data_IF_198355526341
#
_entry.id   IF_198355526341
#
_cell.length_a   1.000
_cell.length_b   1.000
_cell.length_c   1.000
_cell.angle_alpha   90.00
_cell.angle_beta   90.00
_cell.angle_gamma   90.00
#
_symmetry.space_group_name_H-M   'P 1'
#
loop_
_entity.id
_entity.type
_entity.pdbx_description
1 polymer ?
#
# COMPACT_ATOMS: atom_id res chain seq x y z
N UNK A 1 -10.09 -4.01 -11.07
CA UNK A 1 -11.05 -3.35 -9.78
C UNK A 1 -12.11 -2.91 -10.79
N UNK A 2 -13.14 -2.89 -10.37
CA UNK A 2 -14.64 -2.20 -11.12
C UNK A 2 -14.92 -1.26 -10.52
N UNK A 3 -14.93 0.23 -10.99
CA UNK A 3 -15.26 1.42 -10.98
C UNK A 3 -14.22 2.47 -10.47
N UNK A 4 -13.19 1.54 -10.91
CA UNK A 4 -11.81 2.27 -11.02
C UNK A 4 -11.44 2.18 -12.36
N UNK A 5 -11.39 3.66 -13.33
CA UNK A 5 -10.25 3.76 -14.50
C UNK A 5 -9.34 3.72 -14.00
N UNK A 6 -8.25 2.88 -14.22
CA UNK A 6 -6.79 3.38 -14.58
C UNK A 6 -6.24 3.21 -15.84
N UNK A 7 -5.12 4.08 -15.86
CA UNK A 7 -4.64 4.02 -17.13
C UNK A 7 -3.15 3.65 -17.14
N UNK A 8 -2.71 3.37 -17.96
CA UNK A 8 -0.88 3.13 -17.86
C UNK A 8 -0.23 4.03 -18.41
N UNK A 9 0.90 4.51 -18.56
CA UNK A 9 1.80 5.05 -19.07
C UNK A 9 1.88 5.26 -20.68
N UNK A 10 0.78 3.83 -20.97
CA UNK A 10 0.70 4.27 -22.52
C UNK A 10 -0.45 4.31 -22.81
N UNK A 11 -1.42 4.57 -21.71
CA UNK A 11 -2.85 5.07 -21.70
C UNK A 11 -3.89 3.75 -22.06
N UNK A 12 -3.52 2.64 -21.84
CA UNK A 12 -3.94 1.22 -22.11
C UNK A 12 -4.82 1.15 -20.55
N UNK A 13 -5.89 0.46 -20.50
CA UNK A 13 -6.61 0.18 -19.23
C UNK A 13 -6.28 -1.03 -18.44
N UNK A 14 -5.82 -0.39 -17.10
CA UNK A 14 -5.48 -1.62 -16.46
C UNK A 14 -6.55 -2.10 -15.47
N UNK A 15 -6.88 -3.14 -15.71
CA UNK A 15 -8.41 -4.00 -15.03
C UNK A 15 -7.68 -4.80 -14.14
N UNK A 16 -6.71 -5.60 -13.96
CA UNK A 16 -6.78 -6.31 -13.59
C UNK A 16 -5.61 -6.25 -12.06
N UNK A 17 -4.13 -5.95 -12.94
CA UNK A 17 -3.15 -5.90 -12.12
C UNK A 17 -2.19 -4.52 -12.64
N UNK A 18 -1.77 -4.45 -11.53
CA UNK A 18 -0.97 -3.15 -11.85
C UNK A 18 0.08 -2.52 -10.90
N UNK A 19 1.08 -2.35 -11.76
CA UNK A 19 2.90 -1.39 -10.96
C UNK A 19 2.25 -0.04 -10.66
N UNK A 20 2.83 0.68 -9.59
CA UNK A 20 2.85 2.00 -9.59
C UNK A 20 4.56 2.27 -9.10
N UNK A 21 5.30 2.78 -10.12
CA UNK A 21 6.33 3.21 -9.87
C UNK A 21 6.93 4.61 -9.89
N UNK A 22 7.38 5.67 -8.70
CA UNK A 22 8.19 6.74 -8.70
C UNK A 22 9.37 6.85 -9.03
N UNK A 23 9.10 8.07 -9.73
CA UNK A 23 10.69 8.69 -10.15
C UNK A 23 11.12 10.10 -9.73
N UNK A 24 12.25 10.37 -9.18
CA UNK A 24 12.85 11.27 -9.46
C UNK A 24 13.96 12.06 -10.19
N UNK A 25 14.11 13.26 -10.58
CA UNK A 25 14.88 13.59 -11.91
C UNK A 25 16.25 13.98 -10.55
N UNK A 26 17.52 13.34 -11.49
CA UNK A 26 18.50 13.80 -10.43
C UNK A 26 18.88 15.21 -10.29
N UNK A 27 18.53 15.87 -11.23
CA UNK A 27 19.24 17.56 -10.90
C UNK A 27 18.06 18.24 -10.64
N UNK A 28 16.94 18.20 -10.93
CA UNK A 28 15.51 19.04 -10.51
C UNK A 28 14.77 18.60 -9.65
N UNK A 29 14.42 18.62 -8.69
CA UNK A 29 13.35 18.43 -7.20
C UNK A 29 11.95 18.01 -8.22
N UNK A 30 11.84 17.53 -9.52
CA UNK A 30 11.10 16.83 -10.13
C UNK A 30 10.50 15.72 -9.46
N UNK A 31 9.63 15.16 -9.00
CA UNK A 31 9.37 13.88 -8.60
C UNK A 31 7.86 13.86 -9.13
N UNK A 32 7.36 12.31 -9.76
CA UNK A 32 6.54 11.67 -10.50
C UNK A 32 6.42 10.39 -10.25
N UNK A 33 5.17 10.02 -10.45
CA UNK A 33 4.61 8.65 -10.38
C UNK A 33 3.90 7.96 -11.78
N UNK A 34 4.19 7.37 -11.99
CA UNK A 34 3.36 6.31 -13.24
C UNK A 34 2.83 4.99 -12.99
N UNK A 35 1.77 4.53 -13.72
CA UNK A 35 1.12 3.18 -13.35
C UNK A 35 1.37 2.42 -14.44
N UNK A 36 1.68 1.09 -14.87
CA UNK A 36 1.87 0.00 -15.90
C UNK A 36 1.61 -1.25 -15.70
N UNK A 37 1.14 -1.88 -16.75
CA UNK A 37 0.33 -3.31 -16.43
C UNK A 37 2.08 -4.28 -16.10
N UNK A 38 1.72 -5.27 -15.68
CA UNK A 38 2.54 -6.53 -15.15
C UNK A 38 3.68 -6.53 -16.73
N UNK A 39 3.45 -6.68 -17.31
CA UNK A 39 3.98 -6.97 -18.73
C UNK A 39 5.38 -5.71 -18.40
N UNK A 40 5.13 -4.59 -18.78
CA UNK A 40 5.73 -4.15 -18.97
C UNK A 40 6.54 -3.36 -17.61
N UNK A 41 6.08 -3.42 -16.38
CA UNK A 41 7.01 -3.79 -14.90
C UNK A 41 7.68 -4.73 -14.88
N UNK A 42 7.32 -5.94 -15.44
CA UNK A 42 8.24 -7.05 -15.35
C UNK A 42 9.61 -6.90 -16.21
N UNK A 43 9.49 -6.47 -17.61
CA UNK A 43 9.91 -6.15 -18.66
C UNK A 43 11.16 -5.00 -18.05
N UNK A 44 11.01 -3.85 -17.46
CA UNK A 44 11.41 -2.65 -16.42
C UNK A 44 12.37 -3.16 -15.79
N UNK A 45 11.68 -4.16 -14.98
CA UNK A 45 12.48 -4.94 -13.29
C UNK A 45 13.52 -5.53 -14.65
N UNK A 46 13.41 -6.56 -15.19
CA UNK A 46 14.56 -7.57 -15.72
C UNK A 46 15.80 -6.44 -16.32
N UNK A 47 15.76 -5.11 -17.16
CA UNK A 47 16.35 -4.27 -17.41
C UNK A 47 17.35 -3.49 -16.56
N UNK A 48 16.48 -3.44 -15.51
CA UNK A 48 17.06 -3.20 -14.30
C UNK A 48 18.04 -3.85 -13.23
N UNK A 49 17.97 -5.09 -13.63
CA UNK A 49 18.76 -6.22 -13.22
C UNK A 49 17.73 -6.14 -11.40
N UNK A 50 16.39 -6.23 -11.39
CA UNK A 50 15.89 -5.97 -10.08
C UNK A 50 14.61 -7.40 -10.23
N UNK A 51 14.89 -7.85 -8.39
CA UNK A 51 13.79 -9.15 -8.71
C UNK A 51 12.03 -8.66 -8.90
N UNK A 52 11.52 -9.36 -9.19
CA UNK A 52 10.47 -9.03 -9.12
C UNK A 52 9.88 -8.77 -8.36
N UNK A 53 9.11 -7.62 -7.74
CA UNK A 53 7.98 -7.07 -6.48
C UNK A 53 6.96 -8.28 -6.35
N UNK A 54 6.82 -8.34 -4.66
CA UNK A 54 5.33 -8.98 -4.78
C UNK A 54 4.17 -8.12 -4.87
N UNK A 55 3.20 -9.21 -5.43
CA UNK A 55 2.40 -8.21 -5.51
C UNK A 55 1.21 -8.06 -4.12
N UNK A 56 0.59 -7.17 -3.84
CA UNK A 56 -0.07 -6.56 -2.58
C UNK A 56 -1.70 -6.65 -3.40
N UNK A 57 -2.41 -7.99 -3.00
CA UNK A 57 -3.65 -8.35 -3.26
C UNK A 57 -4.74 -7.63 -2.09
N UNK A 58 -5.46 -6.70 -2.21
CA UNK A 58 -6.38 -6.31 -1.80
C UNK A 58 -7.75 -7.25 -1.21
N UNK A 59 -7.87 -8.16 -2.60
CA UNK A 59 -9.03 -9.05 -2.94
C UNK A 59 -8.80 -10.40 -2.30
N UNK A 60 -7.64 -10.80 -2.25
CA UNK A 60 -7.35 -12.31 -1.51
C UNK A 60 -7.55 -12.03 0.17
N UNK A 61 -8.21 -13.03 0.62
CA UNK A 61 -8.05 -13.42 2.04
C UNK A 61 -6.33 -13.57 2.07
N UNK A 62 -5.57 -13.45 3.10
CA UNK A 62 -4.55 -13.80 3.53
C UNK A 62 -4.59 -15.08 4.00
N UNK A 63 -5.13 -15.97 3.33
CA UNK A 63 -4.95 -17.48 4.18
C UNK A 63 -3.48 -17.41 4.56
N UNK A 64 -3.62 -17.28 5.54
CA UNK A 64 -2.61 -18.34 6.85
C UNK A 64 -3.01 -19.81 6.19
N UNK A 65 -1.72 -20.50 5.55
CA UNK A 65 -1.28 -21.67 5.12
C UNK A 65 -1.86 -23.22 6.29
N UNK A 66 -2.97 -23.13 5.51
CA UNK A 66 -3.83 -24.39 5.86
C UNK A 66 -3.36 -25.21 4.62
N UNK A 67 -2.26 -25.89 3.95
CA UNK A 67 -1.76 -26.44 3.25
C UNK A 67 -2.74 -27.75 2.37
N UNK A 68 -2.91 -27.92 1.21
CA UNK A 68 -2.05 -29.22 0.54
C UNK A 68 -1.30 -28.72 -0.84
N UNK A 69 -0.42 -28.85 -0.40
CA UNK A 69 0.82 -30.06 -1.87
C UNK A 69 0.00 -29.65 -3.54
N UNK A 70 1.56 -29.23 -3.90
CA UNK A 70 2.42 -29.45 -4.59
C UNK A 70 3.85 -29.02 -5.27
N UNK A 71 4.58 -29.97 -4.93
CA UNK A 71 5.85 -29.34 -5.17
C UNK A 71 6.41 -28.63 -5.98
N UNK A 72 7.17 -27.22 -5.51
CA UNK A 72 8.64 -27.08 -6.00
C UNK A 72 9.29 -25.87 -5.37
N UNK A 73 10.00 -25.96 -4.89
CA UNK A 73 11.19 -25.51 -3.87
C UNK A 73 11.37 -24.55 -3.90
N UNK A 74 10.29 -23.31 -3.00
CA UNK A 74 10.52 -22.17 -3.03
C UNK A 74 10.34 -22.05 -0.83
N UNK A 75 11.36 -21.72 -0.79
CA UNK A 75 11.07 -21.79 0.89
C UNK A 75 10.37 -20.27 1.12
N UNK A 76 9.04 -20.93 2.12
CA UNK A 76 8.20 -20.03 2.21
C UNK A 76 8.81 -19.19 3.25
N UNK A 77 9.36 -17.92 3.24
CA UNK A 77 9.47 -17.10 4.09
C UNK A 77 8.02 -16.77 5.07
N UNK A 78 8.24 -17.07 6.26
CA UNK A 78 7.06 -16.70 7.36
C UNK A 78 8.06 -15.56 7.71
N UNK A 79 7.88 -13.97 6.93
CA UNK A 79 7.73 -12.99 6.89
C UNK A 79 6.81 -12.65 8.51
N UNK A 80 7.31 -12.49 9.61
CA UNK A 80 6.81 -12.08 10.79
C UNK A 80 6.57 -10.72 11.14
N UNK A 81 5.54 -10.15 10.14
CA UNK A 81 4.85 -8.59 10.23
C UNK A 81 4.92 -8.30 11.84
N UNK A 82 5.38 -7.46 12.49
CA UNK A 82 4.91 -6.97 13.84
C UNK A 82 3.49 -6.56 12.93
N UNK A 83 2.19 -6.73 14.26
CA UNK A 83 0.92 -6.42 13.78
C UNK A 83 0.75 -4.97 13.56
N UNK A 84 1.34 -4.17 13.93
CA UNK A 84 1.09 -2.52 14.06
C UNK A 84 1.99 -2.38 12.80
N UNK A 85 2.94 -2.68 12.36
CA UNK A 85 3.72 -2.69 11.33
C UNK A 85 2.91 -2.89 9.96
N UNK A 86 2.26 -3.93 10.19
CA UNK A 86 1.24 -4.34 9.08
C UNK A 86 0.20 -3.78 8.53
N UNK A 87 -0.64 -3.02 9.84
CA UNK A 87 -2.10 -2.49 9.73
C UNK A 87 -1.17 -1.24 9.04
N UNK A 88 -0.23 -0.72 9.69
CA UNK A 88 0.49 0.88 8.89
C UNK A 88 1.15 0.82 7.29
N UNK A 89 1.66 -0.14 6.75
CA UNK A 89 1.83 -0.78 5.42
C UNK A 89 0.45 -1.08 4.87
N UNK A 90 -0.15 -1.82 5.29
CA UNK A 90 -1.80 -1.92 4.78
C UNK A 90 -2.23 -0.51 4.51
N UNK A 91 -2.22 0.57 5.60
CA UNK A 91 -3.06 1.91 5.59
C UNK A 91 -2.55 2.69 4.42
N UNK A 92 -1.17 2.66 4.25
CA UNK A 92 -0.12 3.15 3.04
C UNK A 92 -0.25 2.93 1.74
N UNK A 93 -0.47 1.60 1.58
CA UNK A 93 -1.12 0.52 0.40
C UNK A 93 -2.60 1.05 -0.34
N UNK A 94 -3.50 1.14 0.52
CA UNK A 94 -5.01 0.98 0.58
C UNK A 94 -4.76 2.89 -0.01
N UNK A 95 -4.49 3.21 0.76
CA UNK A 95 -4.48 4.96 0.37
C UNK A 95 -3.83 5.40 -0.83
N UNK A 96 -2.62 4.76 -1.25
CA UNK A 96 -2.21 4.62 -2.77
C UNK A 96 -3.37 4.17 -3.71
N UNK A 97 -3.78 3.12 -3.13
CA UNK A 97 -5.08 2.51 -4.18
C UNK A 97 -6.50 3.73 -4.07
N UNK A 98 -6.72 4.38 -2.33
CA UNK A 98 -8.06 5.18 -2.75
C UNK A 98 -7.65 6.40 -3.67
N UNK A 99 -6.34 6.72 -3.47
CA UNK A 99 -6.00 8.17 -4.52
C UNK A 99 -5.37 8.06 -5.92
N UNK A 100 -5.09 6.99 -6.37
CA UNK A 100 -4.46 6.69 -7.78
C UNK A 100 -3.37 7.50 -7.75
N UNK A 101 -3.01 7.10 -7.29
CA UNK A 101 -1.40 8.90 -7.28
C UNK A 101 -0.46 8.05 -5.59
N UNK A 102 0.61 7.92 -5.81
CA UNK A 102 1.98 7.70 -4.88
C UNK A 102 1.89 9.20 -4.19
N UNK A 103 1.73 9.15 -3.45
CA UNK A 103 1.71 10.76 -2.08
C UNK A 103 3.08 10.78 -1.92
N UNK A 104 3.62 11.89 -1.95
CA UNK A 104 5.04 12.23 -2.24
C UNK A 104 5.92 11.79 -1.19
N UNK A 105 7.11 12.33 -1.26
CA UNK A 105 8.61 11.32 -0.66
C UNK A 105 8.30 11.02 0.99
N UNK A 106 7.43 11.34 1.91
CA UNK A 106 7.36 11.23 3.25
C UNK A 106 6.59 9.57 3.27
N UNK A 107 5.74 9.46 2.28
CA UNK A 107 4.77 8.02 2.67
C UNK A 107 5.69 6.96 2.32
N UNK A 108 6.27 7.16 1.03
CA UNK A 108 7.51 6.46 0.54
C UNK A 108 8.26 6.06 1.04
N UNK A 109 9.38 6.94 1.75
CA UNK A 109 10.24 7.11 2.77
C UNK A 109 9.52 5.37 4.29
N UNK A 110 8.73 6.07 4.69
CA UNK A 110 7.84 5.25 5.90
C UNK A 110 7.25 3.49 5.04
N UNK A 111 6.98 3.84 3.81
CA UNK A 111 6.92 2.76 3.22
C UNK A 111 8.26 1.37 3.18
N UNK A 112 9.27 2.15 2.93
CA UNK A 112 10.52 1.54 2.92
C UNK A 112 11.09 1.56 3.71
N UNK A 113 11.18 2.19 5.02
CA UNK A 113 11.51 1.44 6.43
C UNK A 113 10.75 0.73 7.09
N UNK A 114 9.25 0.43 7.10
CA UNK A 114 8.46 -0.56 7.14
C UNK A 114 8.94 -2.15 6.78
N UNK A 115 9.05 -1.50 5.08
CA UNK A 115 9.61 -2.99 4.74
C UNK A 115 11.38 -3.84 5.25
N UNK A 116 11.89 -2.17 5.67
CA UNK A 116 12.94 -3.31 6.40
C UNK A 116 12.89 -3.38 7.53
N UNK A 117 11.78 -2.80 8.14
CA UNK A 117 11.72 -3.26 9.44
C UNK A 117 10.84 -3.65 10.33
N UNK A 118 10.44 -4.93 9.09
CA UNK A 118 9.05 -5.59 9.21
C UNK A 118 8.40 -6.09 10.21
N UNK A 119 9.34 -6.83 11.62
CA UNK A 119 9.33 -7.44 12.46
C UNK A 119 8.97 -6.58 13.89
N UNK A 120 8.90 -5.10 13.82
CA UNK A 120 9.61 -4.07 14.69
C UNK A 120 8.43 -3.62 14.85
N UNK A 121 7.98 -2.47 15.90
CA UNK A 121 6.62 -1.75 15.85
C UNK A 121 7.00 -0.29 15.08
N UNK A 122 6.17 0.24 14.42
CA UNK A 122 6.14 1.72 13.41
C UNK A 122 6.59 2.57 14.91
N UNK A 123 7.54 3.52 14.38
CA UNK A 123 7.35 4.49 14.94
C UNK A 123 6.21 5.40 15.40
N UNK A 124 6.03 5.90 16.43
CA UNK A 124 5.37 7.31 16.48
C UNK A 124 5.01 8.12 15.86
N UNK A 125 6.09 8.77 15.33
CA UNK A 125 6.03 9.78 14.40
C UNK A 125 5.32 8.99 13.12
N UNK A 126 6.00 7.82 12.56
CA UNK A 126 5.16 7.10 11.66
C UNK A 126 3.66 7.05 11.05
N UNK A 127 3.54 6.85 12.31
CA UNK A 127 1.53 6.97 13.00
C UNK A 127 1.39 8.13 12.01
N UNK A 128 1.92 8.84 13.22
CA UNK A 128 1.49 10.54 13.21
C UNK A 128 1.47 11.00 11.46
N UNK A 129 2.20 10.80 11.35
CA UNK A 129 3.02 11.39 10.06
C UNK A 129 1.66 10.91 8.60
N UNK A 130 1.48 9.60 8.58
CA UNK A 130 0.44 9.06 7.47
C UNK A 130 -0.92 9.81 8.20
N UNK A 131 -1.24 9.40 9.78
CA UNK A 131 -2.67 10.26 10.07
C UNK A 131 -2.50 11.60 9.63
N UNK A 132 -1.65 12.04 9.59
CA UNK A 132 -1.53 14.29 8.92
C UNK A 132 -1.74 13.67 7.55
N UNK A 133 -1.23 12.99 7.07
CA UNK A 133 -1.37 12.49 4.76
C UNK A 133 -2.63 12.36 4.83
N UNK A 134 -3.71 11.31 5.50
CA UNK A 134 -5.04 11.24 5.22
C UNK A 134 -5.68 12.80 5.98
N UNK A 135 -5.68 12.98 6.90
CA UNK A 135 -6.62 14.40 7.20
C UNK A 135 -6.27 15.47 6.15
N UNK A 136 -5.92 15.17 5.28
CA UNK A 136 -5.27 16.29 4.06
C UNK A 136 -6.26 15.69 3.38
N UNK A 137 -6.82 14.27 2.86
CA UNK A 137 -7.74 14.48 2.10
C UNK A 137 -8.95 15.40 1.39
N UNK A 138 -8.74 15.48 -0.27
CA UNK A 138 -9.47 17.10 -0.29
C UNK A 138 -11.30 16.69 0.05
N UNK A 139 -11.51 15.89 0.36
CA UNK A 139 -13.42 15.37 0.49
C UNK A 139 -13.18 14.98 2.52
N UNK A 140 -12.37 15.21 3.03
CA UNK A 140 -12.34 14.99 4.56
C UNK A 140 -12.63 13.83 4.92
N UNK A 141 -12.54 12.50 4.17
CA UNK A 141 -12.34 11.16 4.30
C UNK A 141 -11.50 10.71 5.37
N UNK A 142 -12.08 9.96 6.23
CA UNK A 142 -11.17 8.43 7.00
C UNK A 142 -10.71 7.51 5.30
N UNK A 143 -9.54 6.75 6.29
CA UNK A 143 -9.41 5.60 5.13
C UNK A 143 -10.28 4.68 5.33
N UNK A 144 -11.00 4.63 6.34
CA UNK A 144 -12.44 3.42 6.24
C UNK A 144 -13.19 3.98 5.61
N UNK A 145 -13.75 5.05 5.62
CA UNK A 145 -14.63 5.94 4.74
C UNK A 145 -14.20 5.61 3.12
N UNK A 146 -13.18 5.91 3.04
CA UNK A 146 -12.33 5.86 1.41
C UNK A 146 -12.54 4.32 0.93
N UNK A 147 -12.39 3.36 1.52
CA UNK A 147 -12.39 1.92 1.58
C UNK A 147 -13.91 1.23 1.54
N UNK A 148 -14.56 2.01 2.56
CA UNK A 148 -16.56 1.85 2.00
C UNK A 148 -16.73 2.41 0.75
N UNK A 149 -16.17 3.66 0.46
CA UNK A 149 -16.99 3.83 -0.93
C UNK A 149 -16.51 2.95 -1.89
N UNK A 150 -15.05 2.24 -1.60
CA UNK A 150 -14.52 1.36 -2.63
C UNK A 150 -15.03 -0.04 -2.56
N UNK A 151 -15.83 -0.44 -1.77
CA UNK A 151 -16.39 -1.44 -0.93
C UNK A 151 -17.96 -1.25 -2.37
N UNK A 152 -18.54 -0.54 -2.25
CA UNK A 152 -19.71 0.03 -3.05
C UNK A 152 -19.80 -0.56 -4.51
N UNK A 153 -18.36 -0.65 -5.03
CA UNK A 153 -17.57 -0.76 -6.42
C UNK A 153 -17.24 -2.32 -6.78
N UNK A 154 -16.64 -2.70 -5.45
CA UNK A 154 -15.43 -3.85 -5.14
C UNK A 154 -16.31 -4.30 -3.90
N UNK A 155 -17.12 -5.82 -3.89
CA UNK A 155 -17.57 -6.57 -3.08
C UNK A 155 -16.34 -7.38 -2.14
N UNK A 156 -15.86 -7.38 -3.01
CA UNK A 156 -14.67 -8.79 -2.66
C UNK A 156 -13.40 -7.72 -1.72
N UNK A 157 -13.32 -6.58 -1.53
CA UNK A 157 -12.67 -6.11 -0.56
C UNK A 157 -12.67 -6.24 0.31
N UNK A 158 -11.20 -6.88 0.93
CA UNK A 158 -11.55 -7.33 2.58
C UNK A 158 -11.12 -6.45 3.49
N UNK A 159 -11.80 -6.94 4.91
CA UNK A 159 -11.92 -5.83 6.02
C UNK A 159 -11.02 -5.95 6.26
N UNK A 160 -10.31 -4.55 6.72
CA UNK A 160 -9.04 -3.91 7.35
C UNK A 160 -9.38 -3.53 8.70
N UNK A 161 -8.17 -3.15 9.30
CA UNK A 161 -8.74 -2.99 11.00
C UNK A 161 -7.04 -2.18 10.87
N UNK A 162 -7.41 -1.13 12.04
CA UNK A 162 -6.51 0.20 12.40
C UNK A 162 -6.27 0.04 13.80
N UNK A 163 -6.96 -1.00 14.14
CA UNK A 163 -7.30 -0.56 16.08
C UNK A 163 -5.68 -0.69 16.81
N UNK A 164 -4.80 -0.68 16.06
CA UNK A 164 -3.38 -0.73 16.97
C UNK A 164 -2.67 0.71 16.58
N UNK A 165 -3.33 1.42 15.36
CA UNK A 165 -3.03 2.68 15.05
C UNK A 165 -3.20 3.83 15.91
N UNK A 166 -4.88 3.41 16.00
CA UNK A 166 -5.51 4.24 16.81
C UNK A 166 -5.43 4.13 18.36
N UNK A 167 -5.15 3.02 18.86
CA UNK A 167 -4.25 2.98 19.71
C UNK A 167 -2.82 3.27 20.18
N UNK A 168 -2.46 3.59 18.85
CA UNK A 168 -1.01 4.29 18.68
C UNK A 168 -1.27 5.84 19.16
N UNK A 169 -2.10 6.11 18.32
CA UNK A 169 -1.97 7.52 18.47
C UNK A 169 -2.68 8.14 19.68
N UNK A 170 -3.73 7.51 20.20
CA UNK A 170 -4.36 7.66 21.68
C UNK A 170 -3.69 7.76 22.72
N UNK A 171 -2.65 6.79 22.98
CA UNK A 171 -1.16 6.99 24.16
C UNK A 171 -0.53 7.55 23.64
N UNK A 172 -0.48 8.41 22.46
CA UNK A 172 0.63 10.37 22.03
C UNK A 172 0.01 10.87 22.44
N UNK A 173 -1.17 10.76 22.49
CA UNK A 173 -2.69 12.42 23.05
C UNK A 173 -2.77 13.05 21.40
N UNK A 174 -2.56 11.92 20.64
CA UNK A 174 -3.42 12.80 19.08
C UNK A 174 -4.94 12.31 19.17
N UNK A 175 -5.83 13.03 19.37
CA UNK A 175 -7.14 13.13 19.49
C UNK A 175 -7.72 12.71 18.00
N UNK A 176 -7.58 12.97 17.43
CA UNK A 176 -8.17 12.92 16.01
C UNK A 176 -7.23 11.63 15.09
N UNK A 177 -8.18 10.17 14.83
CA UNK A 177 -7.59 9.23 13.89
C UNK A 177 -8.50 9.84 12.90
N UNK A 178 -7.81 9.58 11.68
CA UNK A 178 -7.99 9.40 10.14
C UNK A 178 -7.76 8.14 9.55
N UNK A 179 -7.41 6.99 10.62
CA UNK A 179 -7.47 5.94 9.78
C UNK A 179 -8.77 5.43 9.94
N UNK A 180 -9.85 5.58 11.01
CA UNK A 180 -11.46 5.37 10.55
C UNK A 180 -11.26 4.52 11.98
#
# INVERSE_FOLDING_TARGET
MNGQERRSCTKDLLTDSYYCFSYRAKKDDITGTFLCGTYAANHFLELIHHPKLTLFDPLASETVGMGTSSTNGNTVFNETWHPAAKQLFNAIILLIICWGIVPGNVLQEIKRDLEINKSREPLPRQIKAINTIISRDKRGRTLQHMLDELRNHNKELRSFCFDLLNEALFKNKIENSFFG
#
